data_IF_351707514674
#
_entry.id   IF_351707514674
#
_cell.length_a   1.000
_cell.length_b   1.000
_cell.length_c   1.000
_cell.angle_alpha   90.00
_cell.angle_beta   90.00
_cell.angle_gamma   90.00
#
_symmetry.space_group_name_H-M   'P 1'
#
loop_
_entity.id
_entity.type
_entity.pdbx_description
1 polymer ?
#
# COMPACT_ATOMS: atom_id res chain seq x y z
N UNK A 1 10.05 -10.49 7.76
CA UNK A 1 10.06 -9.50 6.49
C UNK A 1 9.04 -10.63 5.80
N UNK A 2 8.28 -11.32 6.13
CA UNK A 2 7.57 -12.23 5.67
C UNK A 2 6.17 -11.82 5.11
N UNK A 3 6.05 -10.62 5.51
CA UNK A 3 4.34 -10.14 5.58
C UNK A 3 4.40 -9.76 4.49
N UNK A 4 5.18 -9.17 3.61
CA UNK A 4 5.64 -8.60 2.19
C UNK A 4 6.33 -9.26 1.68
N UNK A 5 6.31 -10.54 1.32
CA UNK A 5 7.16 -11.38 0.16
C UNK A 5 5.90 -12.17 -0.52
N UNK A 6 4.69 -11.87 -0.06
CA UNK A 6 3.40 -12.94 -0.61
C UNK A 6 2.42 -11.47 -1.81
N UNK A 7 2.42 -11.89 -3.01
CA UNK A 7 1.88 -10.94 -4.01
C UNK A 7 0.49 -10.07 -3.64
N UNK A 8 -0.10 -10.85 -2.87
CA UNK A 8 -1.39 -10.45 -2.55
C UNK A 8 -1.30 -9.19 -1.36
N UNK A 9 -0.07 -9.50 -0.78
CA UNK A 9 -0.55 -7.97 0.28
C UNK A 9 0.14 -7.00 0.05
N UNK A 10 0.71 -7.07 -1.20
CA UNK A 10 1.39 -5.39 -1.64
C UNK A 10 -0.31 -5.24 -2.35
N UNK A 11 -1.46 -5.81 -3.35
CA UNK A 11 -2.57 -5.65 -3.96
C UNK A 11 -3.33 -5.17 -2.98
N UNK A 12 -3.48 -5.90 -1.83
CA UNK A 12 -4.42 -5.23 -0.54
C UNK A 12 -4.11 -4.05 -0.07
N UNK A 13 -2.53 -4.03 0.19
CA UNK A 13 -2.22 -2.50 0.65
C UNK A 13 -2.50 -1.32 -0.27
N UNK A 14 -2.66 -1.77 -1.71
CA UNK A 14 -2.69 -0.50 -2.84
C UNK A 14 -4.07 -0.10 -2.69
N UNK A 15 -5.26 -1.42 -2.88
CA UNK A 15 -6.49 -0.84 -2.50
C UNK A 15 -6.82 -0.18 -1.30
N UNK A 16 -6.27 -0.64 -0.49
CA UNK A 16 -6.41 0.28 1.02
C UNK A 16 -5.90 1.36 1.00
N UNK A 17 -4.84 1.52 0.90
CA UNK A 17 -4.43 3.12 0.42
C UNK A 17 -5.47 3.98 -1.21
N UNK A 18 -5.68 3.05 -1.31
CA UNK A 18 -6.69 3.78 -2.10
C UNK A 18 -8.23 3.97 -1.77
N UNK A 19 -8.56 3.14 -0.79
CA UNK A 19 -9.42 3.46 0.30
C UNK A 19 -10.39 2.77 0.50
N UNK A 20 -10.10 1.82 -0.09
CA UNK A 20 -10.89 0.35 0.15
C UNK A 20 -10.93 -0.39 1.86
N UNK A 21 -11.98 -0.63 2.70
CA UNK A 21 -11.82 -0.69 3.78
C UNK A 21 -12.82 -2.03 3.73
N UNK A 22 -14.11 -2.44 2.75
CA UNK A 22 -14.86 -3.99 2.81
C UNK A 22 -14.69 -4.68 2.12
N UNK A 23 -14.56 -6.02 3.38
CA UNK A 23 -14.05 -7.56 2.43
C UNK A 23 -14.89 -7.37 1.52
N UNK A 24 -15.81 -7.01 0.32
CA UNK A 24 -16.54 -7.61 -0.68
C UNK A 24 -15.70 -6.58 -1.95
N UNK A 25 -15.61 -5.29 -1.38
CA UNK A 25 -14.45 -4.50 -2.38
C UNK A 25 -13.49 -4.67 -2.73
N UNK A 26 -12.69 -5.87 -1.55
CA UNK A 26 -11.50 -5.82 -1.63
C UNK A 26 -11.44 -7.05 -2.90
N UNK A 27 -12.63 -8.21 -2.22
CA UNK A 27 -12.23 -9.55 -3.54
C UNK A 27 -13.03 -9.13 -4.65
N UNK A 28 -14.01 -7.91 -4.96
CA UNK A 28 -14.54 -7.48 -6.54
C UNK A 28 -13.03 -7.28 -7.07
N UNK A 29 -12.92 -6.06 -6.22
CA UNK A 29 -11.40 -5.18 -6.95
C UNK A 29 -10.27 -6.36 -7.25
N UNK A 30 -9.83 -7.15 -6.62
CA UNK A 30 -8.70 -7.94 -6.85
C UNK A 30 -8.98 -9.67 -7.49
N UNK A 31 -10.05 -9.84 -7.56
CA UNK A 31 -10.21 -11.35 -8.11
C UNK A 31 -9.58 -12.34 -7.12
N UNK A 32 -9.25 -12.19 -5.54
CA UNK A 32 -8.90 -13.07 -4.65
C UNK A 32 -10.19 -13.93 -4.56
N UNK A 33 -9.34 -15.24 -4.21
CA UNK A 33 -10.47 -16.42 -3.61
C UNK A 33 -10.74 -15.67 -2.31
N UNK A 34 -11.99 -15.57 -1.79
CA UNK A 34 -12.19 -15.33 -0.23
C UNK A 34 -11.42 -15.97 0.88
N UNK A 35 -11.40 -17.24 0.86
CA UNK A 35 -10.59 -18.13 1.69
C UNK A 35 -8.76 -16.87 1.95
N UNK A 36 -8.18 -16.77 0.66
CA UNK A 36 -7.11 -15.99 0.87
C UNK A 36 -6.73 -14.89 0.93
N UNK A 37 -8.16 -13.91 0.44
CA UNK A 37 -8.09 -12.48 0.93
C UNK A 37 -8.78 -12.47 3.23
N UNK A 38 -9.18 -13.49 3.28
CA UNK A 38 -9.42 -13.52 4.81
C UNK A 38 -8.26 -13.70 5.85
N UNK A 39 -7.03 -14.61 5.01
CA UNK A 39 -6.23 -15.18 5.63
C UNK A 39 -5.08 -13.73 5.88
N UNK A 40 -4.66 -13.30 4.56
CA UNK A 40 -3.94 -11.75 4.49
C UNK A 40 -4.73 -10.84 5.09
N UNK A 41 -5.77 -10.52 5.25
CA UNK A 41 -6.23 -9.44 5.71
C UNK A 41 -5.68 -9.81 7.55
N UNK A 42 -6.33 -10.73 7.91
CA UNK A 42 -6.18 -11.31 9.41
C UNK A 42 -4.61 -11.27 9.74
N UNK A 43 -3.59 -11.72 8.45
CA UNK A 43 -2.09 -11.81 8.90
C UNK A 43 -2.14 -10.10 8.89
N UNK A 44 -2.35 -9.09 8.40
CA UNK A 44 -2.34 -7.66 8.24
C UNK A 44 -2.89 -7.04 9.01
N UNK A 45 -3.79 -7.77 10.05
CA UNK A 45 -4.70 -7.43 11.27
C UNK A 45 -3.54 -7.55 12.84
N UNK A 46 -3.12 -8.69 12.70
CA UNK A 46 -2.06 -9.08 13.46
C UNK A 46 -1.09 -8.32 13.73
N UNK A 47 -0.06 -8.50 12.33
CA UNK A 47 1.36 -7.28 11.96
C UNK A 47 1.00 -6.15 12.55
N UNK A 48 -0.67 -5.66 12.98
CA UNK A 48 -0.83 -4.04 13.27
C UNK A 48 -0.71 -3.30 12.52
N UNK A 49 -0.95 -3.86 10.72
CA UNK A 49 -1.17 -2.78 9.63
C UNK A 49 -2.28 -2.47 9.27
N UNK A 50 -3.01 -3.13 9.91
CA UNK A 50 -4.51 -2.77 9.45
C UNK A 50 -5.28 -3.32 10.80
N UNK A 51 -6.34 -2.08 11.41
CA UNK A 51 -7.55 -2.88 12.34
C UNK A 51 -8.73 -3.30 11.61
N UNK A 52 -9.45 -3.89 12.44
CA UNK A 52 -10.40 -4.87 11.67
C UNK A 52 -11.78 -4.07 12.73
N UNK A 53 -12.73 -3.40 11.88
CA UNK A 53 -13.85 -2.57 12.96
C UNK A 53 -15.02 -2.95 12.05
N UNK A 54 -15.75 -3.31 13.13
CA UNK A 54 -17.52 -3.55 12.87
C UNK A 54 -18.29 -2.32 12.33
N UNK A 55 -18.87 -2.65 10.70
CA UNK A 55 -19.75 -0.92 10.67
C UNK A 55 -20.69 -1.81 10.28
N UNK A 56 -22.10 -1.18 10.96
CA UNK A 56 -23.82 -1.29 10.48
C UNK A 56 -24.66 -0.53 9.85
N UNK A 57 -25.10 -0.46 8.90
CA UNK A 57 -26.07 0.50 8.31
C UNK A 57 -27.13 0.39 8.63
N UNK A 58 -27.82 0.90 8.49
CA UNK A 58 -29.10 1.24 9.20
C UNK A 58 -30.01 0.12 8.85
N UNK A 59 -30.65 -0.91 9.11
CA UNK A 59 -31.42 -1.82 8.91
C UNK A 59 -30.02 -3.32 8.28
N UNK A 60 -29.13 -3.10 8.18
CA UNK A 60 -28.75 -4.54 7.76
C UNK A 60 -27.83 -4.90 8.70
N UNK A 61 -27.13 -6.09 8.43
CA UNK A 61 -26.18 -6.74 9.68
C UNK A 61 -24.79 -6.17 9.78
N UNK A 62 -24.39 -6.43 10.61
CA UNK A 62 -23.00 -5.77 10.79
C UNK A 62 -22.10 -6.92 9.69
N UNK A 63 -21.34 -5.85 9.37
CA UNK A 63 -20.07 -6.15 8.48
C UNK A 63 -18.61 -5.45 8.97
N UNK A 64 -17.70 -6.64 8.75
CA UNK A 64 -16.48 -6.25 8.87
C UNK A 64 -15.86 -4.85 7.96
N UNK A 65 -14.99 -3.83 8.28
CA UNK A 65 -14.25 -3.30 7.17
C UNK A 65 -12.93 -2.83 8.23
N UNK A 66 -12.02 -2.93 7.24
CA UNK A 66 -10.37 -3.29 7.77
C UNK A 66 -10.16 -1.75 7.33
N UNK A 67 -9.35 -0.87 8.30
CA UNK A 67 -8.37 0.45 7.97
C UNK A 67 -7.22 0.29 8.47
N UNK A 68 -6.58 0.91 7.60
CA UNK A 68 -5.08 1.44 7.75
C UNK A 68 -5.00 1.92 8.82
N UNK A 69 -3.90 1.29 9.57
CA UNK A 69 -3.22 2.08 11.08
C UNK A 69 -2.02 3.04 10.63
N UNK A 70 -1.75 3.68 11.53
CA UNK A 70 -1.13 4.65 11.32
C UNK A 70 0.44 4.65 10.72
N UNK A 71 0.61 2.83 11.27
CA UNK A 71 1.71 2.18 10.40
C UNK A 71 1.61 1.67 9.34
N UNK A 72 0.77 1.45 8.66
CA UNK A 72 -0.39 0.47 7.49
C UNK A 72 -0.36 1.92 6.60
N UNK A 73 -0.30 3.51 7.16
CA UNK A 73 -0.08 4.30 5.82
C UNK A 73 0.84 4.68 5.96
N UNK A 74 2.16 4.54 6.63
CA UNK A 74 3.47 4.57 6.22
C UNK A 74 3.81 3.78 4.95
N UNK A 75 2.99 2.42 4.54
CA UNK A 75 3.58 1.87 3.53
C UNK A 75 3.18 2.46 2.14
N UNK A 76 2.57 3.54 2.28
CA UNK A 76 2.24 4.39 1.19
C UNK A 76 3.43 4.59 0.58
N UNK A 77 4.74 4.26 0.76
CA UNK A 77 6.24 5.17 0.23
C UNK A 77 6.55 3.77 -1.08
N UNK A 78 6.29 2.54 0.17
CA UNK A 78 6.81 1.46 -0.48
C UNK A 78 6.15 0.60 -1.70
N UNK A 79 4.68 1.05 -1.80
CA UNK A 79 3.56 1.05 -2.98
C UNK A 79 4.17 1.85 -4.01
N UNK A 80 4.25 3.19 -3.84
CA UNK A 80 5.20 4.08 -4.28
C UNK A 80 6.36 3.57 -5.06
N UNK A 81 7.31 3.36 -4.58
CA UNK A 81 8.35 2.97 -5.07
C UNK A 81 8.27 1.65 -6.07
N UNK A 82 7.35 0.69 -6.02
CA UNK A 82 7.01 -0.77 -6.55
C UNK A 82 6.33 -0.30 -7.90
N UNK A 83 5.58 0.96 -7.91
CA UNK A 83 4.36 1.15 -9.05
C UNK A 83 5.62 2.05 -9.99
N UNK A 84 6.64 3.07 -9.48
CA UNK A 84 7.93 3.57 -10.02
C UNK A 84 8.53 2.63 -10.57
N UNK A 85 8.68 2.06 -9.94
CA UNK A 85 9.90 0.74 -10.67
C UNK A 85 8.95 0.26 -12.11
N UNK A 86 7.21 -0.22 -12.07
CA UNK A 86 7.22 -0.79 -12.99
C UNK A 86 6.26 0.60 -14.20
N UNK A 87 6.28 1.21 -13.69
CA UNK A 87 6.18 2.28 -14.74
C UNK A 87 7.43 2.51 -15.46
N UNK A 88 8.73 2.55 -14.83
CA UNK A 88 9.96 3.05 -16.11
C UNK A 88 10.25 1.71 -16.63
N UNK A 89 9.89 0.48 -16.34
CA UNK A 89 10.50 -0.67 -16.86
C UNK A 89 9.42 -2.10 -17.45
N UNK A 90 8.22 -1.30 -17.08
CA UNK A 90 7.16 -1.73 -18.12
C UNK A 90 5.65 -0.86 -17.88
N UNK A 91 6.79 -0.20 -19.40
CA UNK A 91 5.30 1.11 -20.03
C UNK A 91 4.66 0.36 -20.22
N UNK A 92 3.34 0.82 -20.45
CA UNK A 92 2.20 0.51 -21.11
C UNK A 92 1.88 2.37 -22.36
N UNK A 93 1.37 1.49 -23.76
CA UNK A 93 1.00 2.58 -24.15
C UNK A 93 0.09 3.72 -23.82
N UNK A 94 -0.93 3.29 -23.01
CA UNK A 94 -1.99 4.22 -22.75
C UNK A 94 -1.11 5.48 -21.14
N UNK A 95 -0.41 4.85 -21.31
CA UNK A 95 1.15 5.47 -20.01
C UNK A 95 0.51 5.10 -18.47
N UNK A 96 0.77 5.81 -17.69
CA UNK A 96 1.00 5.49 -16.12
C UNK A 96 -0.72 5.27 -15.36
N UNK A 97 -1.08 4.06 -14.51
CA UNK A 97 -2.73 3.85 -14.46
C UNK A 97 -3.21 4.82 -13.54
N UNK A 98 -2.18 4.79 -12.30
CA UNK A 98 -2.13 6.04 -11.66
C UNK A 98 -0.65 7.16 -11.26
N UNK A 99 -1.43 8.27 -11.10
CA UNK A 99 -0.49 9.23 -10.51
C UNK A 99 -0.19 10.08 -9.13
N UNK A 100 0.42 9.77 -8.42
CA UNK A 100 0.63 10.30 -6.93
C UNK A 100 0.48 12.16 -6.65
N UNK A 101 0.17 12.26 -6.83
CA UNK A 101 0.28 14.22 -6.30
C UNK A 101 0.40 14.60 -4.59
N UNK A 102 0.84 15.69 -4.90
CA UNK A 102 0.92 16.68 -3.40
C UNK A 102 -0.26 16.76 -3.23
N UNK A 103 -1.47 16.44 -2.36
CA UNK A 103 -2.97 17.31 -1.97
C UNK A 103 -2.80 18.76 -1.75
N UNK A 104 -1.67 19.28 -1.54
CA UNK A 104 -1.76 20.85 -1.38
C UNK A 104 -1.38 21.84 -2.46
N UNK A 105 -0.97 21.13 -3.27
CA UNK A 105 -0.36 21.66 -4.86
C UNK A 105 -0.87 20.53 -5.96
N UNK A 106 -1.17 19.85 -6.08
CA UNK A 106 -1.82 19.16 -7.40
C UNK A 106 -0.39 18.32 -8.27
N UNK A 107 0.63 18.69 -7.40
CA UNK A 107 1.79 18.64 -8.41
C UNK A 107 1.99 16.99 -8.59
N UNK A 108 2.50 16.25 -9.30
CA UNK A 108 3.14 15.02 -9.26
C UNK A 108 4.30 14.57 -8.23
N UNK A 109 4.07 13.25 -7.54
CA UNK A 109 5.32 12.99 -6.52
C UNK A 109 5.80 11.81 -7.04
N UNK A 110 7.40 11.92 -6.34
CA UNK A 110 8.11 10.25 -6.75
C UNK A 110 8.55 10.40 -5.65
N UNK A 111 8.99 8.92 -5.07
CA UNK A 111 9.39 8.23 -4.33
C UNK A 111 10.75 8.82 -4.69
N UNK A 112 12.19 9.30 -3.83
CA UNK A 112 13.11 9.78 -3.55
C UNK A 112 13.75 9.11 -2.26
N UNK A 113 15.52 9.39 -2.23
CA UNK A 113 15.96 9.20 -0.80
C UNK A 113 16.52 10.83 -0.54
N UNK A 114 16.08 11.60 0.75
CA UNK A 114 15.86 12.60 1.23
C UNK A 114 17.09 12.15 2.08
N UNK A 115 18.11 13.00 2.51
CA UNK A 115 19.65 13.16 3.78
C UNK A 115 18.25 14.41 4.37
N UNK A 116 19.26 14.00 5.69
CA UNK A 116 18.93 14.90 6.95
C UNK A 116 18.84 16.29 6.63
N UNK A 117 19.20 16.90 5.27
CA UNK A 117 19.44 18.09 5.45
C UNK A 117 18.07 18.61 4.27
N UNK A 118 17.10 17.75 3.73
CA UNK A 118 15.89 17.35 3.15
C UNK A 118 16.93 17.57 1.49
N UNK A 119 17.95 16.94 1.33
CA UNK A 119 18.31 17.27 -0.29
C UNK A 119 18.06 15.58 -0.87
N UNK A 120 17.22 15.76 -2.23
CA UNK A 120 17.25 14.66 -2.49
C UNK A 120 18.30 13.98 -3.15
N UNK A 121 18.78 13.00 -2.65
CA UNK A 121 19.84 11.73 -3.02
C UNK A 121 19.40 10.92 -4.17
N UNK A 122 20.50 10.95 -4.81
CA UNK A 122 20.41 9.54 -6.29
C UNK A 122 20.52 8.65 -5.76
N UNK A 123 20.00 7.64 -6.50
CA UNK A 123 19.03 6.22 -5.62
C UNK A 123 21.14 5.89 -5.76
N UNK A 124 21.81 5.95 -7.03
CA UNK A 124 23.62 5.80 -7.27
C UNK A 124 23.97 5.73 -6.30
N UNK A 125 23.82 6.84 -5.36
CA UNK A 125 24.88 7.94 -4.52
C UNK A 125 24.35 7.24 -3.13
N UNK A 126 23.37 6.07 -3.53
CA UNK A 126 23.10 5.87 -1.64
C UNK A 126 23.53 4.68 -1.20
N UNK A 127 24.29 4.51 -0.49
CA UNK A 127 25.03 3.76 0.44
C UNK A 127 24.13 2.45 1.38
N UNK A 128 24.20 1.67 1.30
CA UNK A 128 23.69 0.51 1.64
C UNK A 128 24.66 -0.05 2.90
N UNK A 129 25.38 0.44 4.04
CA UNK A 129 25.97 0.29 4.93
C UNK A 129 25.19 -0.77 6.91
N UNK A 130 25.78 -2.10 6.28
CA UNK A 130 24.71 -2.95 7.74
C UNK A 130 25.49 -2.40 8.87
N UNK A 131 24.54 -1.82 9.74
CA UNK A 131 24.55 -1.33 10.59
C UNK A 131 24.83 -2.52 11.45
N UNK A 132 26.47 -2.79 12.16
CA UNK A 132 26.64 -3.88 13.22
C UNK A 132 25.75 -4.37 14.26
N UNK A 133 25.42 -6.22 14.01
CA UNK A 133 24.92 -6.11 15.29
C UNK A 133 26.12 -7.01 16.18
#
# INVERSE_FOLDING_TARGET
MTVLGERWTILILREALLGTTRFADFERNLGLPPDRLADRLATLVEYGVMTKESYQEPGQRRRPAYHLTPAGRELHVLIGALQQWGDRHLPRPEGPTMVRKASRTDRPVHVAFIDDLGYEVPADDVATIPTGN
#
